data_IF_876258300289
#
_entry.id   IF_876258300289
#
_cell.length_a   1.000
_cell.length_b   1.000
_cell.length_c   1.000
_cell.angle_alpha   90.00
_cell.angle_beta   90.00
_cell.angle_gamma   90.00
#
_symmetry.space_group_name_H-M   'P 1'
#
loop_
_entity.id
_entity.type
_entity.pdbx_description
1 polymer ?
#
# COMPACT_ATOMS: atom_id res chain seq x y z
N UNK A 1 -8.34 18.14 -17.99
CA UNK A 1 -7.06 17.82 -16.92
C UNK A 1 -5.59 17.50 -17.50
N UNK A 2 -4.78 17.99 -17.02
CA UNK A 2 -3.19 17.60 -17.64
C UNK A 2 -2.75 16.17 -16.89
N UNK A 3 -1.31 15.79 -17.37
CA UNK A 3 -1.46 14.42 -17.27
C UNK A 3 -1.30 14.04 -15.89
N UNK A 4 0.15 15.27 -15.44
CA UNK A 4 0.09 15.27 -13.74
C UNK A 4 -0.99 15.72 -12.80
N UNK A 5 -2.19 16.37 -12.81
CA UNK A 5 -3.52 15.69 -12.41
C UNK A 5 -4.31 14.77 -12.06
N UNK A 6 -3.88 14.10 -13.55
CA UNK A 6 -4.53 12.91 -13.47
C UNK A 6 -3.66 11.91 -12.90
N UNK A 7 -2.39 12.19 -12.54
CA UNK A 7 -1.30 11.11 -12.53
C UNK A 7 -1.88 11.65 -10.31
N UNK A 8 -1.81 12.49 -9.82
CA UNK A 8 -2.34 12.95 -8.65
C UNK A 8 -3.46 12.46 -7.93
N UNK A 9 -4.60 12.50 -9.04
CA UNK A 9 -5.89 11.81 -8.49
C UNK A 9 -5.60 10.54 -8.40
N UNK A 10 -5.33 9.58 -9.69
CA UNK A 10 -4.90 7.85 -9.49
C UNK A 10 -3.75 7.81 -8.11
N UNK A 11 -3.11 8.60 -8.12
CA UNK A 11 -2.28 7.83 -6.89
C UNK A 11 -3.23 8.04 -5.31
N UNK A 12 -3.90 9.42 -4.96
CA UNK A 12 -4.86 9.60 -4.30
C UNK A 12 -5.76 8.28 -3.99
N UNK A 13 -6.07 7.93 -5.40
CA UNK A 13 -7.64 6.99 -5.50
C UNK A 13 -7.10 5.67 -4.99
N UNK A 14 -5.57 5.45 -5.18
CA UNK A 14 -5.17 4.15 -5.23
C UNK A 14 -4.82 4.10 -3.40
N UNK A 15 -4.33 5.15 -2.87
CA UNK A 15 -3.93 5.45 -1.35
C UNK A 15 -4.18 5.44 -0.30
N UNK A 16 -5.55 6.29 -0.85
CA UNK A 16 -6.51 6.45 0.74
C UNK A 16 -7.38 5.74 1.06
N UNK A 17 -7.43 4.66 -0.03
CA UNK A 17 -8.51 3.42 0.29
C UNK A 17 -7.84 2.48 1.66
N UNK A 18 -7.87 3.04 3.14
CA UNK A 18 -6.93 2.24 4.27
C UNK A 18 -7.42 0.52 3.99
N UNK A 19 -6.03 0.24 3.54
CA UNK A 19 -5.96 -1.47 2.90
C UNK A 19 -4.61 -1.54 4.22
N UNK A 20 -4.68 -2.96 4.35
CA UNK A 20 -4.17 -3.67 4.94
C UNK A 20 -2.25 -3.02 5.20
N UNK A 21 -1.74 -2.31 4.47
CA UNK A 21 -0.35 -1.76 4.39
C UNK A 21 -0.51 -0.43 4.83
N UNK A 22 -1.48 0.21 4.69
CA UNK A 22 -2.15 1.80 5.35
C UNK A 22 -1.64 1.63 7.40
N UNK A 23 -2.74 0.38 7.11
CA UNK A 23 -2.54 -0.30 9.11
C UNK A 23 -1.33 -0.31 9.53
N UNK A 24 -0.65 -1.22 8.51
CA UNK A 24 0.67 -1.46 9.05
C UNK A 24 1.53 -0.21 9.00
N UNK A 25 1.78 0.65 8.35
CA UNK A 25 2.35 2.02 8.32
C UNK A 25 2.20 2.30 9.55
N UNK A 26 0.66 2.76 9.62
CA UNK A 26 0.64 3.40 10.96
C UNK A 26 0.88 2.88 12.04
N UNK A 27 0.85 1.07 12.60
CA UNK A 27 1.47 0.68 13.33
C UNK A 27 2.70 1.01 13.46
N UNK A 28 3.40 0.70 12.33
CA UNK A 28 4.76 1.38 12.25
C UNK A 28 5.20 2.40 13.08
N UNK A 29 4.10 3.48 12.62
CA UNK A 29 4.42 4.52 13.40
C UNK A 29 4.69 4.99 15.06
N UNK A 30 3.32 4.29 15.73
CA UNK A 30 2.99 4.16 16.71
C UNK A 30 3.92 3.43 17.05
N UNK A 31 5.07 2.55 16.68
CA UNK A 31 5.74 1.93 18.05
C UNK A 31 7.21 2.31 17.55
N UNK A 32 7.53 2.56 16.39
CA UNK A 32 8.72 3.05 15.86
C UNK A 32 9.46 4.57 15.78
N UNK A 33 8.14 5.41 15.52
CA UNK A 33 7.91 6.45 15.45
C UNK A 33 8.28 6.60 13.92
N UNK A 34 8.29 7.88 13.05
CA UNK A 34 8.18 8.25 11.88
C UNK A 34 9.27 7.42 10.69
N UNK A 35 10.86 8.00 11.34
CA UNK A 35 11.46 6.82 10.35
C UNK A 35 10.94 5.74 10.06
N UNK A 36 10.97 4.88 10.62
CA UNK A 36 10.10 3.40 10.22
C UNK A 36 9.19 3.62 9.43
N UNK A 37 8.34 4.20 9.62
CA UNK A 37 6.66 4.22 9.35
C UNK A 37 6.68 4.91 7.53
N UNK A 38 7.78 6.07 7.63
CA UNK A 38 8.06 6.49 6.56
C UNK A 38 8.85 5.82 5.03
N UNK A 39 10.18 4.80 5.84
CA UNK A 39 10.73 4.03 4.59
C UNK A 39 9.32 3.14 4.38
N UNK A 40 9.07 2.74 5.45
CA UNK A 40 7.62 1.32 4.90
C UNK A 40 6.73 2.22 3.89
N UNK A 41 6.46 3.67 4.05
CA UNK A 41 5.53 4.44 3.30
C UNK A 41 6.29 4.45 1.61
N UNK A 42 7.63 4.93 1.97
CA UNK A 42 8.60 4.83 0.47
C UNK A 42 8.35 3.35 -0.33
N UNK A 43 8.40 2.39 0.39
CA UNK A 43 8.27 1.41 -0.43
C UNK A 43 6.93 1.04 -1.34
N UNK A 44 5.86 1.45 -0.45
CA UNK A 44 4.45 1.18 -1.07
C UNK A 44 4.71 2.27 -2.07
N UNK A 45 4.78 3.46 -1.82
CA UNK A 45 4.77 4.96 -3.07
C UNK A 45 5.04 4.24 -4.06
N UNK A 46 6.35 4.05 -3.83
CA UNK A 46 7.66 3.05 -4.74
C UNK A 46 6.77 2.09 -5.88
N UNK A 47 6.19 1.09 -5.28
CA UNK A 47 5.27 -0.03 -5.57
C UNK A 47 4.25 0.64 -6.31
N UNK A 48 3.36 1.72 -5.97
CA UNK A 48 2.58 2.86 -6.43
C UNK A 48 2.94 3.13 -8.05
N UNK A 49 4.44 4.16 -8.13
CA UNK A 49 5.02 4.39 -9.09
C UNK A 49 4.59 3.60 -10.03
N UNK A 50 5.47 2.18 -9.41
CA UNK A 50 6.40 1.25 -10.92
C UNK A 50 4.62 0.71 -11.68
N UNK A 51 3.93 0.36 -10.70
CA UNK A 51 2.54 0.43 -11.45
C UNK A 51 1.57 1.70 -11.86
N UNK A 52 1.34 2.33 -11.73
CA UNK A 52 1.17 3.61 -12.64
C UNK A 52 2.58 3.72 -13.94
N UNK A 53 4.05 3.50 -14.19
CA UNK A 53 4.82 3.14 -14.36
C UNK A 53 3.85 2.40 -16.01
N UNK A 54 3.81 1.21 -15.38
CA UNK A 54 3.11 -0.04 -16.24
C UNK A 54 2.08 0.59 -16.74
N UNK A 55 1.22 0.82 -16.01
CA UNK A 55 0.13 1.41 -16.87
C UNK A 55 -0.07 2.54 -17.55
N UNK A 56 0.78 3.19 -17.83
CA UNK A 56 0.96 4.55 -18.50
C UNK A 56 1.52 4.08 -19.98
N UNK A 57 2.51 3.04 -19.88
CA UNK A 57 3.41 2.57 -21.05
C UNK A 57 2.05 1.30 -21.55
N UNK A 58 1.92 0.13 -20.78
CA UNK A 58 1.28 -0.77 -21.72
C UNK A 58 -0.05 -1.42 -20.99
N UNK A 59 -0.92 -0.10 -20.33
CA UNK A 59 -1.93 -0.41 -19.61
C UNK A 59 -3.27 -1.01 -20.19
N UNK A 60 -3.52 -0.67 -21.50
CA UNK A 60 -4.65 -1.47 -22.08
C UNK A 60 -4.43 -3.02 -22.49
N UNK A 61 -2.68 -2.83 -23.06
CA UNK A 61 -2.40 -4.58 -23.31
C UNK A 61 -2.42 -5.96 -21.62
N UNK A 62 -1.85 -5.15 -20.76
CA UNK A 62 -1.30 -5.71 -19.75
C UNK A 62 -3.42 -6.02 -18.60
N UNK A 63 -3.67 -5.12 -18.97
CA UNK A 63 -5.53 -5.10 -18.33
C UNK A 63 -6.01 -6.46 -18.68
N UNK A 64 -6.03 -6.60 -20.06
CA UNK A 64 -6.71 -7.42 -21.41
C UNK A 64 -6.18 -8.77 -20.93
N UNK A 65 -4.46 -8.69 -20.52
CA UNK A 65 -3.37 -9.94 -20.64
C UNK A 65 -3.84 -10.65 -19.09
N UNK A 66 -4.09 -9.77 -18.42
CA UNK A 66 -4.41 -10.24 -16.61
C UNK A 66 -6.01 -10.53 -16.44
N UNK A 67 -6.53 -9.76 -16.96
CA UNK A 67 -8.22 -10.45 -16.54
C UNK A 67 -8.62 -11.48 -16.49
N UNK A 68 -8.17 -12.78 -17.31
CA UNK A 68 -8.38 -14.48 -17.02
C UNK A 68 -7.67 -15.07 -15.89
N UNK A 69 -6.45 -13.96 -15.38
CA UNK A 69 -5.79 -14.65 -13.88
C UNK A 69 -6.40 -13.87 -13.01
N UNK A 70 -7.22 -12.86 -12.88
CA UNK A 70 -7.40 -12.19 -11.81
C UNK A 70 -8.03 -12.98 -10.71
N UNK A 71 -8.75 -13.85 -10.45
CA UNK A 71 -9.59 -14.65 -9.65
C UNK A 71 -7.97 -15.28 -8.78
N UNK A 72 -7.59 -15.56 -9.61
CA UNK A 72 -6.05 -15.97 -9.13
C UNK A 72 -4.93 -15.53 -8.05
N UNK A 73 -5.07 -14.45 -8.85
CA UNK A 73 -3.96 -12.99 -8.30
C UNK A 73 -4.80 -12.83 -7.28
N UNK A 74 -5.96 -12.57 -7.26
CA UNK A 74 -6.87 -11.74 -5.85
C UNK A 74 -6.55 -12.77 -5.14
N UNK A 75 -6.72 -14.66 -5.08
CA UNK A 75 -6.31 -15.11 -4.41
C UNK A 75 -4.72 -15.35 -3.69
N UNK A 76 -3.84 -15.16 -4.38
CA UNK A 76 -2.59 -15.34 -3.70
C UNK A 76 -2.54 -14.19 -2.92
N UNK A 77 -2.82 -13.11 -3.38
CA UNK A 77 -2.81 -11.95 -2.16
C UNK A 77 -4.04 -11.80 -1.20
N UNK A 78 -4.97 -12.42 -1.11
CA UNK A 78 -5.58 -12.93 -0.03
C UNK A 78 -4.74 -13.68 1.10
N UNK A 79 -4.44 -14.71 0.57
CA UNK A 79 -3.55 -15.53 1.61
C UNK A 79 -2.26 -15.18 1.67
N UNK A 80 -1.79 -14.28 1.37
CA UNK A 80 -0.89 -13.32 1.53
C UNK A 80 -1.05 -12.37 2.43
N UNK A 81 -1.86 -11.68 2.39
CA UNK A 81 -2.40 -10.64 3.74
C UNK A 81 -3.00 -11.05 4.63
N UNK A 82 -3.63 -12.51 4.50
CA UNK A 82 -3.94 -13.05 5.73
C UNK A 82 -3.03 -13.70 6.58
N UNK A 83 -1.71 -14.43 5.56
CA UNK A 83 -0.72 -14.26 6.16
C UNK A 83 0.15 -13.33 7.31
N UNK A 84 0.45 -12.04 6.52
CA UNK A 84 0.86 -11.56 7.12
C UNK A 84 -0.13 -10.76 8.55
N UNK A 85 -1.09 -11.01 8.45
CA UNK A 85 -2.22 -10.22 9.39
C UNK A 85 -2.17 -10.90 10.53
N UNK A 86 -2.64 -12.58 10.43
CA UNK A 86 -2.09 -13.37 11.24
C UNK A 86 -1.01 -13.64 11.96
N UNK A 87 0.24 -13.71 11.31
CA UNK A 87 1.37 -12.87 11.71
C UNK A 87 1.85 -11.81 12.79
N UNK A 88 0.89 -10.77 12.29
CA UNK A 88 1.04 -9.24 13.26
C UNK A 88 0.39 -10.19 14.42
N UNK A 89 -0.92 -10.28 14.52
CA UNK A 89 -1.68 -11.07 15.62
C UNK A 89 -0.85 -12.35 16.69
N UNK A 90 -0.07 -12.57 16.24
CA UNK A 90 0.54 -14.01 16.77
C UNK A 90 1.99 -13.60 17.20
N UNK A 91 2.37 -12.41 16.69
CA UNK A 91 3.07 -11.56 17.64
C UNK A 91 3.05 -10.64 18.89
N UNK A 92 1.28 -10.41 18.55
CA UNK A 92 0.80 -9.90 20.13
C UNK A 92 1.21 -11.02 21.37
N UNK A 93 1.03 -12.25 21.14
CA UNK A 93 1.39 -13.34 22.14
C UNK A 93 3.02 -13.23 22.48
N UNK A 94 3.40 -12.73 22.01
CA UNK A 94 5.23 -12.49 22.43
C UNK A 94 5.14 -11.39 23.30
N UNK A 95 6.25 -11.41 24.50
CA UNK A 95 6.39 -10.39 25.46
C UNK A 95 6.54 -9.28 24.31
N UNK A 96 6.00 -7.77 25.14
CA UNK A 96 6.33 -6.49 24.85
C UNK A 96 7.55 -6.38 24.47
N UNK A 97 8.63 -7.24 25.37
CA UNK A 97 9.82 -6.73 25.21
C UNK A 97 10.78 -7.56 24.31
N UNK A 98 9.95 -8.63 23.32
CA UNK A 98 10.08 -8.90 22.17
C UNK A 98 9.80 -9.10 21.11
N UNK A 99 9.06 -7.31 21.53
CA UNK A 99 8.10 -7.38 19.64
C UNK A 99 9.08 -6.44 19.02
N UNK A 100 10.21 -6.18 18.50
CA UNK A 100 11.08 -5.59 17.62
C UNK A 100 10.46 -4.84 17.01
N UNK A 101 11.29 -3.61 16.84
CA UNK A 101 10.81 -2.59 15.48
C UNK A 101 12.07 -3.03 14.70
N UNK A 102 11.56 -3.20 13.09
CA UNK A 102 12.43 -3.71 12.28
C UNK A 102 13.43 -2.58 12.11
N UNK A 103 14.46 -2.76 12.02
CA UNK A 103 15.49 -1.59 11.67
C UNK A 103 14.98 -1.22 10.55
N UNK A 104 15.02 0.56 10.53
CA UNK A 104 14.61 1.47 9.34
C UNK A 104 16.03 1.06 8.63
N UNK A 105 15.75 0.78 7.44
CA UNK A 105 17.13 0.63 6.22
C UNK A 105 16.11 0.06 4.92
N UNK A 106 16.65 -0.38 4.07
CA UNK A 106 16.45 -0.23 3.11
C UNK A 106 15.73 -1.90 3.00
N UNK A 107 15.59 -2.55 3.17
CA UNK A 107 15.20 -3.60 3.61
C UNK A 107 13.69 -3.45 4.18
N UNK A 108 13.31 -2.38 4.94
CA UNK A 108 12.23 -2.27 5.23
C UNK A 108 11.17 -1.72 3.94
N UNK A 109 12.01 -0.80 2.99
CA UNK A 109 11.71 -0.24 1.84
C UNK A 109 11.29 -1.54 0.88
N UNK A 110 12.28 -2.52 0.36
CA UNK A 110 12.00 -3.42 -0.13
C UNK A 110 11.01 -4.58 -0.08
N UNK A 111 10.68 -4.76 1.59
CA UNK A 111 9.38 -5.49 2.32
C UNK A 111 8.61 -5.01 2.15
N UNK A 112 8.14 -3.22 2.06
CA UNK A 112 6.85 -2.79 1.65
C UNK A 112 6.73 -2.65 0.32
N UNK A 113 7.93 -2.63 -0.86
CA UNK A 113 7.36 -2.23 -2.09
C UNK A 113 6.82 -3.83 -2.32
N UNK A 114 7.60 -5.28 -1.94
CA UNK A 114 7.35 -6.20 -2.03
C UNK A 114 5.83 -6.76 -2.02
N UNK A 115 5.79 -6.07 -0.73
CA UNK A 115 4.01 -6.66 -0.18
C UNK A 115 2.98 -5.63 -1.06
N UNK A 116 3.05 -4.32 -1.35
CA UNK A 116 2.08 -3.73 -2.29
C UNK A 116 2.16 -4.24 -3.40
N UNK A 117 2.91 -4.45 -4.05
CA UNK A 117 3.48 -5.02 -5.61
C UNK A 117 3.00 -6.51 -5.55
N UNK A 118 2.64 -7.27 -4.44
CA UNK A 118 1.57 -8.50 -5.06
C UNK A 118 0.47 -8.05 -4.44
N UNK A 119 -0.22 -7.11 -3.85
CA UNK A 119 -1.65 -7.04 -3.78
C UNK A 119 -2.42 -6.69 -5.14
N UNK A 120 -3.12 -7.32 -5.05
CA UNK A 120 -3.85 -7.23 -6.42
C UNK A 120 -4.98 -6.05 -6.24
N UNK A 121 -5.48 -5.53 -5.20
CA UNK A 121 -6.29 -4.63 -4.89
C UNK A 121 -5.76 -3.41 -5.71
N UNK A 122 -4.27 -3.07 -5.63
CA UNK A 122 -3.73 -2.09 -6.00
C UNK A 122 -3.35 -2.28 -7.77
N UNK A 123 -3.16 -3.47 -7.93
CA UNK A 123 -3.29 -3.97 -9.53
C UNK A 123 -4.52 -3.71 -10.16
N UNK A 124 -5.60 -4.41 -9.43
CA UNK A 124 -6.80 -3.75 -10.12
C UNK A 124 -7.42 -2.57 -10.23
N UNK A 125 -6.89 -2.24 -9.23
CA UNK A 125 -6.88 -0.32 -9.20
C UNK A 125 -6.63 0.39 -10.33
N UNK A 126 -5.30 0.70 -10.50
CA UNK A 126 -4.58 0.82 -11.72
C UNK A 126 -5.05 0.72 -13.15
N UNK A 127 -5.30 -1.22 -13.38
CA UNK A 127 -5.98 -1.31 -13.82
C UNK A 127 -7.03 -0.50 -14.84
N UNK A 128 -8.06 -0.87 -13.81
CA UNK A 128 -9.49 0.11 -14.07
C UNK A 128 -9.33 1.48 -14.14
N UNK A 129 -8.08 2.75 -13.46
CA UNK A 129 -7.80 3.41 -13.52
C UNK A 129 -7.74 3.83 -15.20
N UNK A 130 -6.18 2.59 -15.86
CA UNK A 130 -6.12 3.02 -17.17
C UNK A 130 -7.16 3.03 -18.04
N UNK A 131 -8.86 2.32 -17.69
CA UNK A 131 -9.63 1.79 -18.47
C UNK A 131 -10.52 3.40 -18.72
N UNK A 132 -10.47 3.77 -17.62
CA UNK A 132 -11.08 5.38 -17.39
C UNK A 132 -9.92 6.40 -18.20
N UNK A 133 -8.94 6.44 -18.23
CA UNK A 133 -8.04 7.54 -18.44
C UNK A 133 -7.47 7.09 -19.86
N UNK A 134 -8.17 6.82 -21.35
CA UNK A 134 -7.70 7.13 -22.27
C UNK A 134 -6.46 7.88 -22.77
N UNK A 135 -6.40 8.92 -21.89
CA UNK A 135 -5.59 10.31 -22.48
C UNK A 135 -4.14 10.10 -22.27
N UNK A 136 -4.53 9.11 -20.96
CA UNK A 136 -2.86 9.10 -20.84
C UNK A 136 -2.05 7.72 -21.17
N UNK A 137 -2.88 7.05 -21.76
CA UNK A 137 -2.41 6.03 -22.51
C UNK A 137 -1.70 6.53 -23.98
N UNK A 138 -2.23 7.48 -24.45
CA UNK A 138 -1.92 8.34 -25.66
C UNK A 138 -0.89 9.51 -25.42
N UNK A 139 -0.72 9.41 -24.22
CA UNK A 139 -0.05 10.63 -24.29
C UNK A 139 1.72 10.77 -24.38
N UNK A 140 1.71 11.86 -24.67
CA UNK A 140 3.44 11.68 -25.17
C UNK A 140 4.83 11.22 -24.01
N UNK A 141 5.73 11.27 -24.05
CA UNK A 141 6.51 10.44 -23.07
C UNK A 141 6.89 11.40 -21.85
N UNK A 142 6.64 12.91 -22.24
CA UNK A 142 6.56 13.70 -20.75
C UNK A 142 5.42 13.98 -19.87
N UNK A 143 4.41 13.58 -20.88
CA UNK A 143 3.32 13.48 -20.39
C UNK A 143 2.80 12.11 -19.72
N UNK A 144 3.34 11.17 -19.86
CA UNK A 144 3.08 9.64 -19.05
C UNK A 144 4.10 9.81 -18.20
N UNK A 145 5.39 10.82 -18.11
CA UNK A 145 6.30 10.95 -16.51
C UNK A 145 5.58 11.52 -15.97
N UNK A 146 4.89 12.67 -16.58
CA UNK A 146 4.73 13.70 -15.43
C UNK A 146 2.90 13.15 -14.65
N UNK A 147 2.28 11.96 -15.61
CA UNK A 147 1.77 11.41 -14.74
C UNK A 147 2.19 9.99 -13.74
N UNK A 148 3.27 9.47 -14.04
CA UNK A 148 3.62 8.49 -12.80
C UNK A 148 4.17 9.44 -11.24
N UNK A 149 4.89 10.32 -12.45
CA UNK A 149 5.54 11.68 -11.19
C UNK A 149 4.28 12.21 -10.25
N UNK A 150 3.11 12.12 -10.37
CA UNK A 150 2.19 13.12 -10.22
C UNK A 150 1.58 11.52 -8.84
N UNK A 151 1.36 10.28 -9.55
CA UNK A 151 0.57 9.47 -8.84
C UNK A 151 2.07 8.75 -8.00
N UNK A 152 3.08 8.78 -8.13
CA UNK A 152 4.37 8.42 -7.02
C UNK A 152 4.37 9.38 -6.22
N UNK A 153 4.05 10.92 -6.20
CA UNK A 153 4.53 11.92 -5.14
C UNK A 153 3.09 12.33 -4.55
N UNK A 154 1.82 11.90 -5.03
CA UNK A 154 0.69 11.60 -4.21
C UNK A 154 0.56 10.55 -3.17
N UNK A 155 0.80 9.25 -3.64
CA UNK A 155 0.97 8.21 -2.52
C UNK A 155 1.80 8.25 -1.64
N UNK A 156 3.22 9.04 -1.78
CA UNK A 156 4.28 9.53 -0.77
C UNK A 156 3.83 10.21 0.22
N UNK A 157 3.40 11.55 -0.19
CA UNK A 157 2.31 12.59 0.44
C UNK A 157 1.61 12.01 1.79
N UNK A 158 0.66 10.87 0.91
CA UNK A 158 -0.42 10.35 1.68
C UNK A 158 -0.13 9.36 2.61
N UNK A 159 1.13 8.42 2.19
CA UNK A 159 1.73 7.28 3.16
C UNK A 159 2.54 8.40 4.23
N UNK A 160 3.37 9.55 4.08
CA UNK A 160 3.94 10.04 4.75
C UNK A 160 3.21 10.55 5.98
N UNK A 161 2.22 11.37 5.76
CA UNK A 161 0.56 11.20 6.50
C UNK A 161 0.12 10.19 7.63
N UNK A 162 0.03 8.83 6.89
CA UNK A 162 -0.28 8.12 8.06
C UNK A 162 1.03 7.83 8.97
N UNK A 163 2.43 7.83 8.07
CA UNK A 163 3.91 7.64 9.26
C UNK A 163 3.52 8.39 10.02
N UNK A 164 3.44 9.95 9.96
CA UNK A 164 3.47 11.32 10.56
C UNK A 164 2.30 10.98 11.92
N UNK A 165 1.15 10.87 11.82
CA UNK A 165 0.21 10.64 12.36
C UNK A 165 0.21 9.11 13.55
N UNK A 166 1.14 8.32 13.01
CA UNK A 166 0.78 7.10 13.55
C UNK A 166 2.45 7.46 14.92
N UNK A 167 3.47 8.23 13.99
CA UNK A 167 4.44 8.81 15.04
C UNK A 167 4.22 9.84 16.37
N UNK A 168 2.85 10.08 15.74
CA UNK A 168 2.31 11.98 16.80
C UNK A 168 1.46 10.80 17.89
N UNK A 169 0.57 9.73 17.49
CA UNK A 169 -0.16 8.83 18.60
C UNK A 169 1.15 8.29 19.35
N UNK A 170 2.53 7.85 18.91
CA UNK A 170 3.16 7.15 20.10
C UNK A 170 3.53 8.19 21.12
N UNK A 171 3.50 9.08 21.49
CA UNK A 171 3.81 9.87 22.42
C UNK A 171 2.70 9.99 23.42
N UNK A 172 1.54 10.19 22.89
CA UNK A 172 0.09 10.11 23.72
C UNK A 172 -0.33 9.47 23.84
N UNK A 173 -0.30 8.07 23.16
CA UNK A 173 -0.79 6.47 23.79
C UNK A 173 -0.43 5.84 24.73
N UNK A 174 -0.98 5.34 26.24
CA UNK A 174 -0.16 4.14 27.25
C UNK A 174 -0.25 3.05 26.33
N UNK A 175 0.55 2.25 26.98
CA UNK A 175 1.51 1.31 26.39
C UNK A 175 -0.04 -0.15 26.03
N UNK A 176 -1.18 0.15 26.97
CA UNK A 176 -2.46 -0.87 26.32
C UNK A 176 -2.69 -0.52 25.35
N UNK A 177 -2.94 0.69 25.24
CA UNK A 177 -3.52 1.33 23.75
C UNK A 177 -2.71 1.08 22.63
N UNK A 178 -1.85 0.91 22.49
CA UNK A 178 -0.63 0.90 21.35
C UNK A 178 -0.84 -0.79 21.23
N UNK A 179 -1.13 -1.62 22.40
CA UNK A 179 -1.66 -2.66 21.74
C UNK A 179 -2.77 -2.90 21.09
N UNK A 180 -3.68 -2.42 21.82
CA UNK A 180 -4.96 -2.42 21.26
C UNK A 180 -4.63 -1.89 19.33
N UNK A 181 -4.23 -1.02 19.45
CA UNK A 181 -3.48 -0.60 17.40
C UNK A 181 -3.38 -1.50 17.03
N UNK A 182 -1.84 -2.34 17.28
CA UNK A 182 -1.89 -3.56 16.85
C UNK A 182 -2.55 -5.00 17.07
N UNK A 183 -3.85 -5.29 17.52
CA UNK A 183 -4.80 -6.06 17.19
C UNK A 183 -6.01 -5.57 16.19
N UNK A 184 -6.41 -3.78 16.68
CA UNK A 184 -7.12 -3.40 15.67
C UNK A 184 -6.67 -3.90 14.34
N UNK A 185 -5.20 -3.61 13.84
CA UNK A 185 -4.47 -3.25 12.75
C UNK A 185 -4.62 -4.50 12.12
N UNK A 186 -4.28 -5.82 12.83
CA UNK A 186 -4.46 -7.46 12.44
C UNK A 186 -5.98 -7.78 11.97
N UNK A 187 -6.80 -7.65 12.51
CA UNK A 187 -8.25 -7.96 12.62
C UNK A 187 -8.12 -7.39 11.30
N UNK A 188 -8.57 -5.78 11.07
CA UNK A 188 -8.82 -5.36 9.82
C UNK A 188 -7.98 -6.16 8.85
N UNK A 189 -6.66 -6.25 8.68
CA UNK A 189 -5.89 -7.15 7.67
C UNK A 189 -6.62 -8.12 7.36
N UNK A 190 -6.82 -9.11 9.03
CA UNK A 190 -7.68 -10.23 7.90
C UNK A 190 -9.26 -10.28 7.59
N UNK A 191 -9.61 -9.14 7.90
CA UNK A 191 -11.06 -8.47 7.41
C UNK A 191 -10.91 -8.08 5.92
N UNK A 192 -10.18 -7.54 5.41
CA UNK A 192 -9.72 -7.33 3.96
C UNK A 192 -9.39 -8.43 3.42
N UNK A 193 -8.34 -9.71 3.65
CA UNK A 193 -7.91 -10.64 3.07
C UNK A 193 -9.17 -11.33 2.80
N UNK A 194 -9.70 -11.41 4.03
CA UNK A 194 -11.25 -12.76 3.75
C UNK A 194 -12.30 -11.90 2.90
N UNK A 195 -11.76 -10.46 3.07
CA UNK A 195 -13.25 -9.51 1.58
C UNK A 195 -12.33 -9.62 0.20
N UNK A 196 -11.57 -10.13 -0.02
CA UNK A 196 -10.46 -10.18 -0.81
C UNK A 196 -10.76 -11.49 -1.89
N UNK A 197 -10.93 -12.48 -0.63
CA UNK A 197 -10.98 -13.79 -1.13
C UNK A 197 -12.07 -14.05 -1.58
N UNK A 198 -13.24 -13.42 -1.12
CA UNK A 198 -14.85 -13.97 -0.89
C UNK A 198 -15.63 -12.93 -2.49
N UNK A 199 -14.98 -11.97 -2.81
CA UNK A 199 -14.94 -10.84 -3.83
C UNK A 199 -14.08 -11.42 -5.28
N UNK A 200 -13.20 -12.30 -5.24
CA UNK A 200 -12.31 -13.09 -6.00
C UNK A 200 -13.30 -14.45 -6.71
#
# INVERSE_FOLDING_TARGET
MNALAAGIVAGLAVAIPLGAIGVLIVDLGVRGGFRPAFLAGLGTALADGLYATVAAVAGLAVGAWLAPAQRAIALVAAAALAAVGLYGLLALRREPAQRTVPPADHRLVARFLALTAINPATAATFAGLMLGLPAVAHASAPGKAAFVAGAFGASLAWQSTLAGGGALMRHGLPPSARTWTSVVGGVLVLALAVRLALGA
#
